data_IF_294333747601
#
_entry.id   IF_294333747601
#
_cell.length_a   1.000
_cell.length_b   1.000
_cell.length_c   1.000
_cell.angle_alpha   90.00
_cell.angle_beta   90.00
_cell.angle_gamma   90.00
#
_symmetry.space_group_name_H-M   'P 1'
#
loop_
_entity.id
_entity.type
_entity.pdbx_description
1 polymer ?
#
# COMPACT_ATOMS: atom_id res chain seq x y z
N UNK A 1 7.81 -3.78 -5.97
CA UNK A 1 8.61 -3.83 -4.82
C UNK A 1 8.01 -4.93 -3.55
N UNK A 2 8.80 -5.82 -3.46
CA UNK A 2 9.05 -6.73 -2.64
C UNK A 2 9.72 -7.04 -1.56
N UNK A 3 9.82 -7.88 -0.67
CA UNK A 3 10.47 -7.83 0.46
C UNK A 3 12.27 -8.23 0.21
N UNK A 4 12.71 -9.06 -1.37
CA UNK A 4 14.03 -9.48 -1.17
C UNK A 4 14.65 -7.48 -2.00
N UNK A 5 13.73 -6.76 -2.53
CA UNK A 5 13.83 -5.27 -2.98
C UNK A 5 13.67 -4.55 -1.73
N UNK A 6 13.50 -4.91 -0.80
CA UNK A 6 13.09 -3.67 0.78
C UNK A 6 14.57 -4.36 1.19
N UNK A 7 14.88 -5.68 1.08
CA UNK A 7 15.91 -5.90 1.97
C UNK A 7 17.41 -5.59 1.31
N UNK A 8 17.35 -5.72 0.08
CA UNK A 8 18.84 -5.10 -0.68
C UNK A 8 19.02 -3.32 -0.50
N UNK A 9 17.20 -2.61 -0.46
CA UNK A 9 17.57 -1.58 -0.67
C UNK A 9 18.33 -0.81 0.88
N UNK A 10 18.13 -1.83 2.36
CA UNK A 10 18.12 -1.87 3.39
C UNK A 10 19.71 -2.41 3.72
N UNK A 11 20.30 -2.95 2.84
CA UNK A 11 21.33 -3.97 3.20
C UNK A 11 21.23 -4.74 4.39
N UNK A 12 20.33 -5.77 4.11
CA UNK A 12 19.75 -6.74 5.13
C UNK A 12 19.63 -7.68 4.31
N UNK A 13 19.72 -9.20 4.78
CA UNK A 13 19.12 -10.81 4.49
C UNK A 13 17.52 -10.13 4.62
N UNK A 14 17.02 -10.73 3.51
CA UNK A 14 15.61 -10.98 3.37
C UNK A 14 15.21 -11.50 4.76
N UNK A 15 15.88 -12.64 5.06
CA UNK A 15 15.40 -13.53 6.25
C UNK A 15 15.14 -12.79 7.33
N UNK A 16 16.23 -11.14 7.98
CA UNK A 16 16.21 -10.67 8.73
C UNK A 16 15.29 -9.39 9.09
N UNK A 17 15.08 -9.47 7.66
CA UNK A 17 13.81 -8.46 7.76
C UNK A 17 12.72 -8.74 7.63
N UNK A 18 12.37 -10.38 7.59
CA UNK A 18 10.87 -11.21 7.72
C UNK A 18 11.33 -11.57 9.52
N UNK A 19 12.06 -11.28 10.33
CA UNK A 19 12.42 -12.10 11.35
C UNK A 19 12.01 -10.58 12.37
N UNK A 20 12.37 -9.46 11.85
CA UNK A 20 12.34 -8.19 12.21
C UNK A 20 10.29 -7.70 12.10
N UNK A 21 10.07 -8.12 11.24
CA UNK A 21 8.28 -7.62 11.08
C UNK A 21 7.72 -9.38 12.32
N UNK A 22 8.36 -10.39 12.29
CA UNK A 22 7.99 -11.66 13.19
C UNK A 22 7.84 -10.95 14.32
N UNK A 23 8.71 -10.56 15.13
CA UNK A 23 9.05 -9.82 16.22
C UNK A 23 7.86 -8.84 17.03
N UNK A 24 7.89 -7.77 15.79
CA UNK A 24 6.75 -6.97 15.69
C UNK A 24 5.09 -7.34 15.86
N UNK A 25 5.45 -8.98 15.29
CA UNK A 25 3.88 -9.83 15.53
C UNK A 25 3.05 -9.37 13.72
N UNK A 26 3.77 -8.34 13.08
CA UNK A 26 3.66 -8.03 11.69
C UNK A 26 3.98 -9.32 10.35
N UNK A 27 3.44 -8.79 9.50
CA UNK A 27 4.36 -9.75 7.97
C UNK A 27 4.27 -8.25 7.28
N UNK A 28 5.78 -8.99 6.61
CA UNK A 28 5.72 -7.65 5.37
C UNK A 28 4.63 -7.75 3.97
N UNK A 29 3.87 -8.83 3.82
CA UNK A 29 2.93 -9.23 2.57
C UNK A 29 1.64 -8.64 3.67
N UNK A 30 1.38 -8.21 5.05
CA UNK A 30 0.22 -7.11 5.36
C UNK A 30 0.64 -5.95 5.40
N UNK A 31 1.98 -5.50 5.38
CA UNK A 31 2.25 -4.26 6.16
C UNK A 31 2.57 -3.25 4.77
N UNK A 32 2.92 -3.85 3.71
CA UNK A 32 3.47 -3.03 3.02
C UNK A 32 2.30 -2.51 1.67
N UNK A 33 0.83 -3.33 2.00
CA UNK A 33 -0.21 -3.09 1.15
C UNK A 33 -0.94 -1.80 2.13
N UNK A 34 -0.67 -2.00 3.83
CA UNK A 34 -1.53 -1.33 4.32
C UNK A 34 -0.87 0.69 3.92
N UNK A 35 0.77 0.19 3.92
CA UNK A 35 1.31 1.31 3.79
C UNK A 35 0.98 2.10 2.68
N UNK A 36 1.00 1.38 1.43
CA UNK A 36 0.52 2.15 -0.08
C UNK A 36 -0.78 2.59 0.01
N UNK A 37 -1.72 1.80 0.65
CA UNK A 37 -3.23 2.24 0.71
C UNK A 37 -3.57 3.71 1.67
N UNK A 38 -2.63 3.91 2.76
CA UNK A 38 -2.16 5.42 3.60
C UNK A 38 -1.83 6.19 2.68
N UNK A 39 -0.62 6.02 1.74
CA UNK A 39 -0.17 6.97 0.64
C UNK A 39 -1.28 7.45 0.04
N UNK A 40 -2.12 6.07 -0.97
CA UNK A 40 -2.66 6.38 -1.59
C UNK A 40 -4.56 7.51 -0.88
N UNK A 41 -4.53 6.87 0.23
CA UNK A 41 -5.74 7.77 1.05
C UNK A 41 -4.84 9.28 0.91
N UNK A 42 -4.25 9.57 1.20
CA UNK A 42 -3.44 11.01 0.72
C UNK A 42 -3.61 11.56 -0.24
N UNK A 43 -3.10 11.36 -1.27
CA UNK A 43 -2.96 11.22 -2.48
C UNK A 43 -4.24 11.58 -2.83
N UNK A 44 -5.42 11.03 -2.83
CA UNK A 44 -6.93 11.10 -3.16
C UNK A 44 -7.43 12.27 -2.50
N UNK A 45 -6.67 12.57 -1.10
CA UNK A 45 -7.66 14.01 -0.37
C UNK A 45 -6.70 15.39 -1.16
N UNK A 46 -6.18 15.47 -1.10
CA UNK A 46 -4.87 16.05 -1.76
C UNK A 46 -5.47 16.24 -3.51
N UNK A 47 -5.47 15.38 -4.51
CA UNK A 47 -6.17 15.64 -5.83
C UNK A 47 -7.10 15.60 -6.26
N UNK A 48 -8.14 15.81 -6.81
CA UNK A 48 -9.56 15.21 -7.04
C UNK A 48 -9.31 14.96 -8.80
N UNK A 49 -8.09 16.01 -9.38
CA UNK A 49 -7.88 15.50 -10.63
C UNK A 49 -7.15 14.12 -11.35
N UNK A 50 -6.36 13.38 -10.15
CA UNK A 50 -5.61 12.42 -11.23
C UNK A 50 -6.54 11.31 -10.49
N UNK A 51 -6.27 10.33 -12.06
CA UNK A 51 -7.75 9.02 -11.86
C UNK A 51 -7.10 7.96 -10.82
N UNK A 52 -7.95 7.52 -10.06
CA UNK A 52 -7.91 6.49 -9.34
C UNK A 52 -6.88 5.51 -9.36
N UNK A 53 -6.94 4.86 -10.76
CA UNK A 53 -6.06 4.10 -11.38
C UNK A 53 -4.79 4.46 -10.92
N UNK A 54 -4.41 5.88 -12.01
CA UNK A 54 -2.94 6.39 -11.82
C UNK A 54 -2.27 6.42 -10.46
N UNK A 55 -3.56 6.59 -9.12
CA UNK A 55 -2.44 6.78 -8.30
C UNK A 55 -2.57 5.45 -7.28
N UNK A 56 -3.08 4.26 -7.78
CA UNK A 56 -3.41 2.87 -7.44
C UNK A 56 -1.80 2.21 -8.09
N UNK A 57 -1.54 2.87 -9.31
CA UNK A 57 -0.08 2.46 -9.38
C UNK A 57 1.03 3.30 -9.32
N UNK A 58 0.99 4.32 -9.10
CA UNK A 58 1.80 5.55 -8.70
C UNK A 58 1.99 4.75 -6.78
N UNK A 59 1.21 4.36 -6.28
CA UNK A 59 1.33 3.83 -5.15
C UNK A 59 2.04 2.15 -5.14
N UNK A 60 2.22 1.38 -5.98
CA UNK A 60 2.57 0.46 -6.32
C UNK A 60 1.82 -0.89 -6.45
N UNK A 61 0.04 -0.82 -6.73
CA UNK A 61 -0.15 -1.70 -6.70
C UNK A 61 -0.58 -2.38 -8.08
N UNK A 62 -0.77 -3.72 -8.66
CA UNK A 62 -0.05 -3.67 -10.19
C UNK A 62 -1.92 -4.20 -10.28
N UNK A 63 -2.65 -4.29 -9.82
CA UNK A 63 -4.11 -4.87 -10.10
C UNK A 63 -4.90 -3.59 -9.25
N UNK A 64 -5.76 -3.09 -10.19
CA UNK A 64 -6.88 -1.94 -9.65
C UNK A 64 -7.97 -2.71 -8.94
N UNK A 65 -8.52 -4.02 -8.97
CA UNK A 65 -9.56 -4.60 -8.52
C UNK A 65 -9.11 -5.27 -7.17
N UNK A 66 -7.91 -6.15 -6.82
CA UNK A 66 -7.49 -5.87 -5.76
C UNK A 66 -7.61 -4.15 -4.83
N UNK A 67 -6.93 -3.30 -5.59
CA UNK A 67 -6.56 -2.43 -4.47
C UNK A 67 -8.08 -2.03 -4.47
N UNK A 68 -9.02 -1.82 -5.34
CA UNK A 68 -10.36 -1.24 -4.74
C UNK A 68 -10.86 -2.08 -3.39
N UNK A 69 -10.89 -3.39 -3.29
CA UNK A 69 -11.23 -4.12 -2.27
C UNK A 69 -10.35 -3.89 -1.08
N UNK A 70 -8.92 -3.94 -1.15
CA UNK A 70 -8.22 -3.61 -0.20
C UNK A 70 -8.35 -2.36 0.38
N UNK A 71 -8.70 -1.03 -0.01
CA UNK A 71 -9.06 0.05 0.17
C UNK A 71 -10.03 0.11 0.83
N UNK A 72 -11.25 -0.33 0.38
CA UNK A 72 -12.92 -0.38 1.10
C UNK A 72 -12.33 -1.26 2.37
N UNK A 73 -12.03 -2.24 2.53
CA UNK A 73 -11.49 -2.99 3.87
C UNK A 73 -11.06 -2.07 4.79
N UNK A 74 -10.22 -0.97 4.21
CA UNK A 74 -9.19 -0.74 5.30
C UNK A 74 -10.18 0.78 5.87
N UNK A 75 -10.40 1.50 4.83
CA UNK A 75 -11.07 2.73 5.38
C UNK A 75 -12.62 2.74 4.84
N UNK A 76 -13.14 2.04 5.27
CA UNK A 76 -14.39 1.32 4.77
C UNK A 76 -15.74 2.34 3.78
N UNK A 77 -14.38 2.99 2.75
CA UNK A 77 -15.28 3.54 1.51
C UNK A 77 -14.47 3.27 0.58
N UNK A 78 -14.69 3.22 -0.90
CA UNK A 78 -14.50 3.43 -2.17
C UNK A 78 -13.32 4.78 -2.54
N UNK A 79 -12.42 4.56 -3.08
CA UNK A 79 -11.41 5.49 -3.43
C UNK A 79 -11.87 6.67 -4.37
N UNK A 80 -13.50 6.54 -4.87
CA UNK A 80 -13.96 7.51 -5.59
C UNK A 80 -14.93 7.96 -4.34
N UNK A 81 -15.34 7.52 -3.44
CA UNK A 81 -16.35 8.10 -2.45
C UNK A 81 -15.04 8.74 -1.45
N UNK A 82 -14.29 8.58 -1.22
CA UNK A 82 -13.45 9.55 -0.54
C UNK A 82 -12.31 10.62 -1.52
N UNK A 83 -12.81 10.63 -2.76
CA UNK A 83 -12.27 11.72 -3.36
C UNK A 83 -13.24 13.28 -3.17
N UNK A 84 -14.35 12.45 -3.13
CA UNK A 84 -15.89 13.94 -2.94
C UNK A 84 -15.85 13.84 -2.00
N UNK A 85 -15.76 13.58 -0.73
CA UNK A 85 -15.31 13.98 0.54
C UNK A 85 -14.59 14.96 1.24
#
# INVERSE_FOLDING_TARGET
MDLAAVAGYLNLAPRMLQALFKEQGRTFTGHLPEQRLLAAERQLACNGRTRVSEIAYAVGFSDLSYFNRAFRRRFGMTPGERRGA
#
